data_IF_310294724989
#
_entry.id   IF_310294724989
#
_cell.length_a   1.000
_cell.length_b   1.000
_cell.length_c   1.000
_cell.angle_alpha   90.00
_cell.angle_beta   90.00
_cell.angle_gamma   90.00
#
_symmetry.space_group_name_H-M   'P 1'
#
loop_
_entity.id
_entity.type
_entity.pdbx_description
1 polymer ?
#
# COMPACT_ATOMS: atom_id res chain seq x y z
N UNK A 1 5.22 -24.06 87.33
CA UNK A 1 4.29 -23.03 87.03
C UNK A 1 4.53 -22.77 85.66
N UNK A 2 3.41 -23.96 84.80
CA UNK A 2 2.02 -22.98 84.35
C UNK A 2 2.48 -22.15 83.41
N UNK A 3 2.03 -22.02 81.97
CA UNK A 3 1.07 -22.99 81.36
C UNK A 3 0.90 -23.47 79.95
N UNK A 4 0.38 -24.31 79.39
CA UNK A 4 0.11 -24.43 78.04
C UNK A 4 -0.87 -23.45 77.82
N UNK A 5 -1.22 -23.13 76.73
CA UNK A 5 -2.65 -22.30 76.28
C UNK A 5 -2.46 -22.39 74.73
N UNK A 6 -3.61 -22.61 74.16
CA UNK A 6 -3.81 -22.87 72.67
C UNK A 6 -4.26 -21.27 71.98
N UNK A 7 -4.34 -21.65 70.97
CA UNK A 7 -4.41 -20.51 69.84
C UNK A 7 -5.60 -19.35 69.70
N UNK A 8 -5.58 -18.50 68.80
CA UNK A 8 -6.80 -18.76 67.47
C UNK A 8 -5.76 -18.52 66.45
N UNK A 9 -6.38 -19.26 65.29
CA UNK A 9 -6.48 -18.83 63.91
C UNK A 9 -7.13 -17.86 63.65
N UNK A 10 -6.53 -16.63 63.05
CA UNK A 10 -7.40 -15.16 63.02
C UNK A 10 -7.26 -14.83 61.45
N UNK A 11 -7.51 -15.49 60.56
CA UNK A 11 -8.16 -14.54 58.95
C UNK A 11 -7.19 -14.10 57.68
N UNK A 12 -7.55 -14.46 56.56
CA UNK A 12 -6.68 -14.43 55.72
C UNK A 12 -6.83 -12.73 55.22
N UNK A 13 -6.47 -11.62 54.98
CA UNK A 13 -6.03 -10.28 55.34
C UNK A 13 -6.14 -10.14 53.60
N UNK A 14 -7.43 -10.11 52.99
CA UNK A 14 -7.68 -9.91 51.46
C UNK A 14 -7.03 -8.76 51.14
N UNK A 15 -5.82 -9.22 50.09
CA UNK A 15 -4.70 -8.37 49.76
C UNK A 15 -5.97 -7.51 48.68
N UNK A 16 -6.24 -6.31 49.57
CA UNK A 16 -6.18 -4.91 48.34
C UNK A 16 -5.20 -4.49 47.05
N UNK A 17 -5.54 -5.18 46.12
CA UNK A 17 -4.50 -5.13 45.01
C UNK A 17 -4.09 -3.46 44.70
N UNK A 18 -3.81 -2.96 45.35
CA UNK A 18 -3.35 -1.61 44.70
C UNK A 18 -3.07 -1.32 43.38
N UNK A 19 -3.89 -0.91 42.30
CA UNK A 19 -4.09 -0.60 40.60
C UNK A 19 -2.62 0.10 40.85
N UNK A 20 -1.52 -0.01 41.01
CA UNK A 20 -0.39 1.08 40.15
C UNK A 20 -0.97 0.98 38.92
N UNK A 21 -1.70 1.99 39.00
CA UNK A 21 -2.32 3.01 37.57
C UNK A 21 -0.87 3.75 37.32
N UNK A 22 -0.48 3.34 36.19
CA UNK A 22 0.62 4.02 35.10
C UNK A 22 0.29 5.87 35.66
N UNK A 23 1.78 6.60 36.08
CA UNK A 23 1.51 8.31 36.02
C UNK A 23 0.83 8.44 35.15
N UNK A 24 1.01 8.25 33.61
CA UNK A 24 0.48 8.82 32.44
C UNK A 24 -0.85 8.29 32.30
N UNK A 25 -1.93 7.31 33.10
CA UNK A 25 -2.71 7.11 32.55
C UNK A 25 -3.61 7.64 34.20
N UNK A 26 -3.12 8.24 34.95
CA UNK A 26 -3.53 8.85 35.93
C UNK A 26 -3.61 10.80 35.56
N UNK A 27 -2.28 11.08 34.85
CA UNK A 27 -2.32 12.53 34.26
C UNK A 27 -3.70 12.40 33.40
N UNK A 28 -4.06 11.49 32.29
CA UNK A 28 -4.83 11.72 30.98
C UNK A 28 -6.41 11.36 31.84
N UNK A 29 -6.28 10.74 33.47
CA UNK A 29 -7.60 10.80 34.04
C UNK A 29 -8.02 11.88 34.60
N UNK A 30 -7.05 12.60 35.01
CA UNK A 30 -6.96 14.48 35.92
C UNK A 30 -7.36 15.80 34.39
N UNK A 31 -7.12 15.02 33.02
CA UNK A 31 -6.77 16.32 32.34
C UNK A 31 -8.82 15.87 32.00
N UNK A 32 -9.12 14.57 31.73
CA UNK A 32 -10.52 14.10 31.53
C UNK A 32 -11.66 14.84 32.91
N UNK A 33 -11.09 14.54 33.94
CA UNK A 33 -11.56 14.90 35.55
C UNK A 33 -11.94 16.41 34.87
N UNK A 34 -11.34 16.95 34.24
CA UNK A 34 -11.23 18.92 34.10
C UNK A 34 -10.59 19.04 35.31
N UNK A 35 -9.57 18.46 36.57
CA UNK A 35 -8.85 18.62 37.76
C UNK A 35 -7.66 20.49 36.61
N UNK A 36 -7.24 19.75 35.69
CA UNK A 36 -6.58 20.68 34.90
C UNK A 36 -6.70 21.96 34.07
N UNK A 37 -8.25 22.08 33.97
CA UNK A 37 -8.99 22.74 33.47
C UNK A 37 -9.33 24.26 34.33
N UNK A 38 -9.37 23.60 35.54
CA UNK A 38 -9.77 24.80 36.58
C UNK A 38 -9.05 25.01 37.21
N UNK A 39 -7.59 24.89 37.14
CA UNK A 39 -6.37 26.25 37.29
C UNK A 39 -6.20 27.18 36.94
N UNK A 40 -6.21 28.00 37.39
CA UNK A 40 -6.93 29.85 37.05
C UNK A 40 -5.66 29.81 36.13
N UNK A 41 -4.68 29.38 35.56
CA UNK A 41 -3.24 29.41 34.82
C UNK A 41 -4.19 29.24 33.34
N UNK A 42 -4.41 28.06 33.21
CA UNK A 42 -4.68 27.16 32.30
C UNK A 42 -6.60 27.74 31.71
N UNK A 43 -7.28 28.47 32.37
CA UNK A 43 -8.47 29.19 32.29
C UNK A 43 -7.96 30.28 31.39
N UNK A 44 -6.59 30.79 31.76
CA UNK A 44 -6.37 32.38 30.63
C UNK A 44 -5.54 31.43 29.41
N UNK A 45 -5.43 29.80 29.76
CA UNK A 45 -4.26 29.49 28.22
C UNK A 45 -5.76 28.84 27.39
N UNK A 46 -6.51 28.46 28.12
CA UNK A 46 -7.82 27.82 27.70
C UNK A 46 -8.10 27.90 25.71
N UNK A 47 -7.81 29.33 24.80
CA UNK A 47 -7.83 29.59 23.87
C UNK A 47 -6.76 28.99 23.13
N UNK A 48 -5.42 28.96 23.28
CA UNK A 48 -4.14 28.00 22.98
C UNK A 48 -4.18 26.63 23.03
N UNK A 49 -5.35 25.71 23.95
CA UNK A 49 -5.17 24.81 24.08
C UNK A 49 -6.54 24.15 23.17
N UNK A 50 -7.31 24.94 22.77
CA UNK A 50 -8.59 24.55 21.79
C UNK A 50 -7.72 24.85 20.75
N UNK A 51 -6.75 25.75 20.17
CA UNK A 51 -6.23 25.98 18.52
C UNK A 51 -5.32 24.50 18.91
N UNK A 52 -4.89 24.04 19.79
CA UNK A 52 -4.05 22.71 19.57
C UNK A 52 -4.94 21.29 19.57
N UNK A 53 -5.92 21.67 20.00
CA UNK A 53 -7.74 20.78 19.80
C UNK A 53 -7.85 20.78 18.35
N UNK A 54 -8.09 21.80 17.99
CA UNK A 54 -8.34 21.74 16.63
C UNK A 54 -6.82 21.40 15.66
N UNK A 55 -6.08 22.03 15.52
CA UNK A 55 -4.46 21.05 15.00
C UNK A 55 -4.82 19.40 15.29
N UNK A 56 -5.04 19.78 16.14
CA UNK A 56 -5.17 17.82 15.81
C UNK A 56 -6.50 17.25 15.48
N UNK A 57 -7.94 17.68 15.85
CA UNK A 57 -8.91 17.50 14.80
C UNK A 57 -8.34 17.81 13.58
N UNK A 58 -7.67 18.38 12.92
CA UNK A 58 -7.42 18.52 11.15
C UNK A 58 -6.30 18.16 10.85
N UNK A 59 -5.55 17.21 11.80
CA UNK A 59 -4.73 15.90 11.76
C UNK A 59 -5.35 14.65 11.18
N UNK A 60 -6.23 14.31 11.98
CA UNK A 60 -7.24 13.08 12.28
C UNK A 60 -7.91 12.98 11.39
N UNK A 61 -8.30 14.04 10.77
CA UNK A 61 -9.56 14.35 9.24
C UNK A 61 -8.72 14.13 8.57
N UNK A 62 -7.37 14.85 8.35
CA UNK A 62 -6.31 14.15 7.20
C UNK A 62 -5.92 13.13 6.81
N UNK A 63 -6.07 12.37 8.16
CA UNK A 63 -4.97 10.64 7.90
C UNK A 63 -6.65 10.09 7.50
N UNK A 64 -7.88 10.64 7.50
CA UNK A 64 -9.12 9.60 6.98
C UNK A 64 -8.82 9.91 5.76
N UNK A 65 -8.53 11.55 5.49
CA UNK A 65 -8.37 11.51 3.60
C UNK A 65 -7.48 11.06 3.21
N UNK A 66 -6.62 10.31 3.98
CA UNK A 66 -5.34 10.38 3.20
C UNK A 66 -5.70 8.41 2.50
N UNK A 67 -6.58 7.93 3.78
CA UNK A 67 -6.66 6.15 3.81
C UNK A 67 -7.75 6.08 2.41
N UNK A 68 -8.82 7.15 2.04
CA UNK A 68 -9.24 7.12 1.17
C UNK A 68 -8.69 7.07 -0.13
N UNK A 69 -7.71 7.76 -0.20
CA UNK A 69 -6.77 8.32 -1.17
C UNK A 69 -5.94 6.98 -1.20
N UNK A 70 -5.61 6.39 -0.93
CA UNK A 70 -4.95 5.15 -0.98
C UNK A 70 -5.45 4.33 -1.63
N UNK A 71 -6.71 3.94 -1.11
CA UNK A 71 -7.53 2.70 -1.94
C UNK A 71 -7.91 3.51 -3.67
N UNK A 72 -8.00 4.45 -3.35
CA UNK A 72 -8.21 5.09 -4.89
C UNK A 72 -6.96 4.99 -5.88
N UNK A 73 -5.66 5.19 -5.26
CA UNK A 73 -4.73 5.06 -6.20
C UNK A 73 -4.39 3.74 -6.33
N UNK A 74 -4.64 2.37 -5.44
CA UNK A 74 -4.19 0.88 -5.63
C UNK A 74 -5.28 0.49 -6.36
N UNK A 75 -6.88 0.92 -6.57
CA UNK A 75 -7.62 0.63 -7.75
C UNK A 75 -7.25 1.36 -8.91
N UNK A 76 -6.87 2.16 -9.34
CA UNK A 76 -6.64 2.88 -10.21
C UNK A 76 -5.08 1.76 -10.94
N UNK A 77 -4.42 1.83 -9.82
CA UNK A 77 -2.81 0.65 -10.08
C UNK A 77 -3.43 -0.27 -10.71
N UNK A 78 -3.87 -0.79 -10.12
CA UNK A 78 -4.56 -2.22 -10.85
C UNK A 78 -5.53 -2.52 -12.45
N UNK A 79 -6.38 -1.25 -12.35
CA UNK A 79 -7.10 -1.14 -14.04
C UNK A 79 -5.76 -0.81 -15.01
N UNK A 80 -4.74 0.02 -14.83
CA UNK A 80 -3.45 0.08 -15.01
C UNK A 80 -3.03 -1.24 -15.61
N UNK A 81 -2.78 -2.15 -14.70
CA UNK A 81 -1.86 -3.46 -14.93
C UNK A 81 -2.96 -3.94 -15.78
N UNK A 82 -4.16 -4.18 -15.09
CA UNK A 82 -4.71 -5.28 -16.38
C UNK A 82 -5.06 -4.85 -17.57
N UNK A 83 -5.58 -3.32 -17.94
CA UNK A 83 -5.20 -2.60 -19.20
C UNK A 83 -3.81 -3.01 -20.17
N UNK A 84 -2.69 -2.98 -19.21
CA UNK A 84 -1.31 -3.16 -19.77
C UNK A 84 -1.62 -4.92 -20.29
N UNK A 85 -1.98 -5.59 -19.20
CA UNK A 85 -2.14 -6.93 -19.98
C UNK A 85 -2.83 -7.11 -20.97
N UNK A 86 -4.02 -6.84 -21.37
CA UNK A 86 -5.17 -7.11 -22.39
C UNK A 86 -4.19 -6.38 -23.92
N UNK A 87 -2.91 -5.53 -23.60
CA UNK A 87 -2.55 -4.63 -24.47
C UNK A 87 -1.10 -5.45 -25.06
N UNK A 88 -0.22 -6.23 -24.31
CA UNK A 88 0.45 -6.96 -24.20
C UNK A 88 -0.03 -8.48 -24.78
N UNK A 89 -1.26 -9.13 -24.55
CA UNK A 89 -2.07 -10.25 -25.07
C UNK A 89 -2.41 -10.07 -26.43
N UNK A 90 -2.99 -8.66 -27.04
CA UNK A 90 -3.47 -8.09 -28.04
C UNK A 90 -2.28 -7.71 -29.24
N UNK A 91 -1.13 -7.40 -28.91
CA UNK A 91 -0.26 -6.97 -29.33
C UNK A 91 0.58 -8.19 -29.40
N UNK A 92 0.71 -9.39 -29.12
CA UNK A 92 0.91 -10.89 -28.94
C UNK A 92 0.80 -11.73 -30.12
N UNK A 93 -0.74 -11.59 -29.92
CA UNK A 93 -1.29 -11.86 -31.06
C UNK A 93 -1.27 -11.58 -32.49
N UNK A 94 -1.31 -10.53 -32.14
CA UNK A 94 -0.80 -9.85 -34.04
C UNK A 94 0.37 -10.02 -34.06
N UNK A 95 1.53 -9.70 -33.39
CA UNK A 95 2.56 -10.13 -33.56
C UNK A 95 3.06 -11.93 -33.88
N UNK A 96 2.13 -12.86 -33.35
CA UNK A 96 1.97 -14.11 -33.98
C UNK A 96 1.44 -14.33 -35.84
N UNK A 97 0.44 -13.91 -35.66
CA UNK A 97 -0.06 -13.51 -37.40
C UNK A 97 0.47 -12.76 -37.55
N UNK A 98 1.40 -11.99 -37.94
CA UNK A 98 2.40 -11.13 -38.69
C UNK A 98 3.73 -11.69 -38.53
N UNK A 99 3.40 -12.86 -38.16
CA UNK A 99 4.92 -13.90 -38.33
C UNK A 99 5.49 -14.18 -39.61
N UNK A 100 6.55 -13.95 -40.36
CA UNK A 100 6.31 -14.52 -41.89
C UNK A 100 6.66 -15.58 -41.81
N UNK A 101 6.24 -16.52 -41.12
CA UNK A 101 6.12 -18.04 -41.12
C UNK A 101 4.23 -18.43 -41.14
N UNK A 102 3.53 -17.79 -40.20
CA UNK A 102 2.51 -17.67 -40.35
C UNK A 102 1.53 -16.79 -41.56
N UNK A 103 2.17 -15.48 -41.89
CA UNK A 103 2.03 -15.02 -43.43
C UNK A 103 2.21 -16.26 -44.34
N UNK A 104 3.27 -16.43 -44.34
CA UNK A 104 3.98 -17.20 -45.25
C UNK A 104 2.83 -18.65 -45.39
N UNK A 105 2.26 -19.06 -44.67
CA UNK A 105 1.03 -20.42 -44.36
C UNK A 105 -0.11 -20.06 -45.05
N UNK A 106 -0.20 -18.73 -44.30
CA UNK A 106 -1.56 -18.30 -44.96
C UNK A 106 -1.80 -17.96 -46.41
N UNK A 107 -0.49 -17.30 -46.83
CA UNK A 107 -0.63 -17.06 -48.02
C UNK A 107 -0.28 -18.12 -49.36
N UNK A 108 0.22 -19.22 -48.40
CA UNK A 108 0.23 -21.09 -48.97
C UNK A 108 -1.31 -20.98 -49.97
N UNK A 109 -1.86 -20.64 -48.98
CA UNK A 109 -3.51 -21.27 -49.95
C UNK A 109 -3.65 -19.98 -50.91
N UNK A 110 -3.53 -19.07 -51.24
CA UNK A 110 -3.54 -18.32 -52.26
C UNK A 110 -2.60 -18.18 -53.39
N UNK A 111 -1.48 -19.81 -53.13
CA UNK A 111 -0.26 -20.29 -53.79
C UNK A 111 1.19 -19.21 -53.87
N UNK A 112 0.76 -18.26 -53.39
CA UNK A 112 2.31 -18.25 -52.75
C UNK A 112 3.54 -18.65 -52.28
N UNK A 113 4.15 -18.51 -52.64
CA UNK A 113 5.66 -19.32 -52.12
C UNK A 113 6.89 -18.37 -51.71
N UNK A 114 6.87 -18.61 -50.39
CA UNK A 114 7.96 -17.80 -50.04
C UNK A 114 9.74 -17.97 -50.71
N UNK A 115 10.14 -16.84 -50.73
CA UNK A 115 11.40 -16.64 -51.78
C UNK A 115 13.10 -17.21 -50.67
N UNK A 116 12.98 -18.51 -51.03
CA UNK A 116 14.35 -19.31 -50.25
C UNK A 116 15.63 -19.03 -50.69
N UNK A 117 15.61 -18.25 -51.80
CA UNK A 117 16.87 -17.82 -52.25
C UNK A 117 17.47 -16.43 -52.87
N UNK A 118 18.47 -16.22 -52.01
CA UNK A 118 19.02 -14.74 -51.85
C UNK A 118 18.95 -14.03 -53.42
N UNK A 119 18.70 -12.62 -53.56
CA UNK A 119 18.47 -12.24 -55.04
C UNK A 119 19.88 -11.72 -55.66
N UNK A 120 19.98 -12.92 -56.58
CA UNK A 120 21.67 -12.46 -57.45
C UNK A 120 21.67 -10.93 -57.82
N UNK A 121 22.97 -10.25 -57.39
CA UNK A 121 22.64 -9.41 -57.89
C UNK A 121 23.21 -9.37 -59.34
N UNK A 122 22.40 -8.51 -60.25
CA UNK A 122 22.89 -8.29 -61.58
C UNK A 122 24.08 -7.34 -61.30
N UNK A 123 25.55 -7.70 -61.94
CA UNK A 123 26.29 -6.66 -62.05
C UNK A 123 26.49 -6.98 -63.81
N UNK A 124 26.38 -5.73 -64.31
CA UNK A 124 26.39 -5.39 -65.80
C UNK A 124 28.04 -5.28 -66.02
N UNK A 125 28.43 -6.73 -65.86
CA UNK A 125 29.78 -6.89 -67.23
C UNK A 125 29.80 -7.42 -68.22
N UNK A 126 29.22 -6.09 -69.44
CA UNK A 126 28.67 -6.29 -70.30
C UNK A 126 30.41 -6.15 -70.96
N UNK A 127 30.55 -7.33 -71.28
CA UNK A 127 32.10 -8.13 -72.22
C UNK A 127 32.09 -7.26 -73.53
N UNK A 128 32.88 -6.17 -73.91
CA UNK A 128 32.59 -5.30 -74.77
C UNK A 128 34.23 -6.28 -75.52
N UNK A 129 34.02 -6.87 -76.62
CA UNK A 129 34.62 -7.46 -77.53
C UNK A 129 35.14 -6.51 -78.24
N UNK A 130 36.50 -6.20 -77.71
CA UNK A 130 38.02 -4.99 -78.58
C UNK A 130 37.70 -6.36 -79.56
N UNK A 131 37.92 -5.48 -80.82
CA UNK A 131 38.06 -6.24 -82.18
C UNK A 131 39.85 -6.44 -82.70
#
# INVERSE_FOLDING_TARGET
>A
MNKLREQPQEQPKKIKKEKKQSKFARAFASLFSGSFLAEEATLRQLPFIFFLTFIALCYVANGYYSESAVRKINRVTNEIKELKSEYIITKSDLMFISKQSEVARAAARTGLKEAVTPPKKIIDTVTVKAN
#
